data_IF_514570336520
#
_entry.id   IF_514570336520
#
_cell.length_a   1.000
_cell.length_b   1.000
_cell.length_c   1.000
_cell.angle_alpha   90.00
_cell.angle_beta   90.00
_cell.angle_gamma   90.00
#
_symmetry.space_group_name_H-M   'P 1'
#
loop_
_entity.id
_entity.type
_entity.pdbx_description
1 polymer ?
#
# COMPACT_ATOMS: atom_id res chain seq x y z
N UNK A 1 -7.33 -0.27 -13.61
CA UNK A 1 -6.36 -0.04 -12.63
C UNK A 1 -7.11 -0.78 -11.33
N UNK A 2 -6.76 -1.55 -10.06
CA UNK A 2 -7.42 -1.75 -8.94
C UNK A 2 -7.17 -0.46 -8.51
N UNK A 3 -8.14 -0.28 -7.41
CA UNK A 3 -8.00 0.95 -6.23
C UNK A 3 -7.36 0.72 -5.04
N UNK A 4 -7.20 -0.53 -5.08
CA UNK A 4 -6.77 -0.86 -3.47
C UNK A 4 -4.83 -1.17 -4.01
N UNK A 5 -4.69 -1.18 -5.36
CA UNK A 5 -2.95 -1.50 -5.40
C UNK A 5 -2.41 0.09 -5.73
N UNK A 6 -3.38 1.27 -5.81
CA UNK A 6 -2.92 2.32 -6.29
C UNK A 6 -2.91 2.91 -4.80
N UNK A 7 -3.53 2.50 -3.59
CA UNK A 7 -3.42 2.85 -2.57
C UNK A 7 -2.22 2.65 -1.68
N UNK A 8 -2.29 1.28 -2.26
CA UNK A 8 -1.09 0.70 -1.69
C UNK A 8 0.26 0.90 -2.17
N UNK A 9 0.05 1.71 -3.31
CA UNK A 9 1.68 2.52 -4.05
C UNK A 9 1.63 3.66 -3.23
N UNK A 10 0.66 4.20 -3.49
CA UNK A 10 0.57 5.84 -2.48
C UNK A 10 1.23 5.52 -1.31
N UNK A 11 0.66 4.90 -0.13
CA UNK A 11 1.46 4.64 1.29
C UNK A 11 2.41 4.44 1.10
N UNK A 12 3.25 3.70 0.04
CA UNK A 12 4.78 3.90 0.02
C UNK A 12 5.34 4.84 -0.47
N UNK A 13 4.82 5.73 -1.61
CA UNK A 13 5.34 7.30 -1.72
C UNK A 13 5.13 8.11 -0.81
N UNK A 14 3.95 8.09 -0.02
CA UNK A 14 3.87 9.26 1.25
C UNK A 14 4.96 9.04 2.14
N UNK A 15 5.57 7.63 2.53
CA UNK A 15 6.19 7.35 3.43
C UNK A 15 7.75 7.46 3.29
N UNK A 16 7.87 7.18 1.88
CA UNK A 16 9.28 7.76 1.43
C UNK A 16 9.43 9.04 1.44
N UNK A 17 8.19 9.89 0.88
CA UNK A 17 8.34 11.65 0.66
C UNK A 17 8.63 11.91 2.17
N UNK A 18 8.20 11.65 3.66
CA UNK A 18 8.22 12.20 4.62
C UNK A 18 9.33 11.78 5.37
N UNK A 19 10.05 10.77 4.31
CA UNK A 19 11.77 10.31 5.16
C UNK A 19 12.92 10.78 4.29
N UNK A 20 12.19 11.18 2.88
CA UNK A 20 13.79 11.54 2.08
C UNK A 20 13.40 12.96 2.07
N UNK A 21 12.17 13.57 1.89
CA UNK A 21 12.40 15.42 1.92
C UNK A 21 13.28 16.51 2.56
N UNK A 22 13.55 15.84 3.73
CA UNK A 22 15.48 16.09 4.49
C UNK A 22 16.08 15.88 4.32
N UNK A 23 16.43 14.53 3.80
CA UNK A 23 17.86 13.83 3.19
C UNK A 23 18.64 14.03 1.48
N UNK A 24 17.92 14.06 0.41
CA UNK A 24 18.17 14.35 -0.59
C UNK A 24 17.51 15.53 -1.11
N UNK A 25 17.31 16.48 -0.73
CA UNK A 25 16.47 17.41 -1.61
C UNK A 25 15.14 16.97 -1.59
N UNK A 26 14.46 18.00 -2.29
CA UNK A 26 13.10 17.56 -2.85
C UNK A 26 13.12 16.62 -3.93
N UNK A 27 12.04 15.76 -3.58
CA UNK A 27 11.59 14.33 -3.58
C UNK A 27 10.68 14.97 -5.15
N UNK A 28 11.21 14.38 -6.06
CA UNK A 28 10.80 14.74 -7.45
C UNK A 28 10.02 13.22 -7.90
N UNK A 29 8.36 13.58 -7.40
CA UNK A 29 7.71 12.66 -8.29
C UNK A 29 7.18 12.49 -9.53
N UNK A 30 7.02 11.71 -10.18
CA UNK A 30 6.27 11.25 -11.16
C UNK A 30 4.93 11.65 -11.21
N UNK A 31 4.02 12.05 -12.56
CA UNK A 31 2.58 12.57 -11.90
C UNK A 31 1.53 10.94 -11.55
N UNK A 32 2.24 9.93 -11.55
CA UNK A 32 1.40 8.83 -11.56
C UNK A 32 1.56 8.26 -9.99
N UNK A 33 3.05 8.97 -9.33
CA UNK A 33 2.94 8.83 -8.22
C UNK A 33 3.05 9.98 -7.32
N UNK A 34 2.23 10.95 -7.81
CA UNK A 34 2.09 12.36 -7.18
C UNK A 34 0.22 11.49 -7.06
N UNK A 35 -0.52 11.42 -8.20
CA UNK A 35 -1.77 10.55 -8.00
C UNK A 35 -1.88 9.26 -7.29
N UNK A 36 -1.16 8.43 -7.01
CA UNK A 36 -0.82 7.40 -5.72
C UNK A 36 -0.92 7.66 -4.87
N UNK A 37 -0.06 8.64 -4.03
CA UNK A 37 0.18 9.61 -2.78
C UNK A 37 -1.41 10.25 -2.71
N UNK A 38 -1.81 10.92 -3.44
CA UNK A 38 -3.12 11.53 -2.84
C UNK A 38 -3.81 10.72 -3.15
N UNK A 39 -4.39 9.29 -4.00
CA UNK A 39 -5.74 8.88 -3.56
C UNK A 39 -4.94 8.09 -2.34
N UNK A 40 -3.65 8.07 -1.93
CA UNK A 40 -3.68 7.12 -0.53
C UNK A 40 -4.16 8.46 0.67
N UNK A 41 -3.71 9.80 0.56
CA UNK A 41 -3.96 10.48 1.41
C UNK A 41 -5.57 10.87 1.78
N UNK A 42 -6.72 10.56 0.54
CA UNK A 42 -7.99 10.48 0.61
C UNK A 42 -8.37 9.29 1.09
N UNK A 43 -7.96 8.26 2.29
CA UNK A 43 -8.19 7.10 2.43
C UNK A 43 -7.17 6.54 3.89
N UNK A 44 -6.55 6.98 4.33
CA UNK A 44 -5.38 6.60 5.26
C UNK A 44 -6.00 6.73 6.54
N UNK A 45 -7.20 7.43 6.87
CA UNK A 45 -7.47 7.90 8.22
C UNK A 45 -8.74 6.48 8.42
N UNK A 46 -9.15 6.01 6.82
CA UNK A 46 -10.45 4.95 6.70
C UNK A 46 -9.96 4.10 6.10
N UNK A 47 -9.17 3.30 6.07
CA UNK A 47 -8.61 2.14 5.12
C UNK A 47 -9.30 0.96 5.13
N UNK A 48 -9.23 0.57 6.39
CA UNK A 48 -10.84 -0.74 6.45
C UNK A 48 -11.97 -0.18 5.83
N UNK A 49 -12.54 0.66 6.01
CA UNK A 49 -13.96 1.08 5.31
C UNK A 49 -13.81 1.17 3.83
N UNK A 50 -12.39 2.11 3.37
CA UNK A 50 -12.10 2.09 2.13
C UNK A 50 -11.74 0.68 1.18
N UNK A 51 -11.20 -0.33 1.97
CA UNK A 51 -10.85 -1.35 1.57
C UNK A 51 -12.07 -2.42 1.63
N UNK A 52 -12.92 -2.20 2.31
CA UNK A 52 -13.98 -2.98 2.11
C UNK A 52 -15.11 -2.73 1.50
N UNK A 53 -14.67 -1.43 0.75
CA UNK A 53 -15.58 -0.55 -0.03
C UNK A 53 -15.75 -1.00 -1.41
N UNK A 54 -13.91 -1.21 -1.54
CA UNK A 54 -13.88 -1.13 -2.84
C UNK A 54 -14.14 -2.34 -3.69
N UNK A 55 -13.77 -2.45 -4.90
CA UNK A 55 -14.56 -3.96 -5.34
C UNK A 55 -13.88 -5.01 -5.47
N UNK A 56 -12.64 -5.20 -5.20
CA UNK A 56 -12.03 -6.57 -4.85
C UNK A 56 -12.14 -6.72 -3.33
N UNK A 57 -12.19 -6.01 -2.86
CA UNK A 57 -12.73 -6.11 -1.30
C UNK A 57 -14.50 -6.53 -1.02
N UNK A 58 -15.14 -5.86 -1.97
CA UNK A 58 -16.44 -6.61 -1.40
C UNK A 58 -16.79 -7.81 -2.56
N UNK A 59 -16.01 -7.66 -3.44
CA UNK A 59 -15.69 -9.75 -3.98
C UNK A 59 -15.41 -10.72 -2.94
N UNK A 60 -14.29 -10.37 -2.42
CA UNK A 60 -13.99 -11.19 -1.53
C UNK A 60 -14.50 -11.30 -0.11
N UNK A 61 -15.07 -10.26 0.31
CA UNK A 61 -16.29 -10.54 1.41
C UNK A 61 -17.14 -11.22 0.88
N UNK A 62 -18.04 -10.78 -0.08
CA UNK A 62 -18.60 -12.08 -1.22
C UNK A 62 -18.42 -13.44 -1.29
N UNK A 63 -17.52 -13.61 -1.10
CA UNK A 63 -16.84 -14.54 -1.22
C UNK A 63 -16.36 -15.89 -0.21
N UNK A 64 -16.66 -14.94 0.92
CA UNK A 64 -16.46 -15.59 2.38
C UNK A 64 -15.17 -14.85 2.97
N UNK A 65 -14.55 -14.15 2.47
CA UNK A 65 -13.43 -13.66 3.14
C UNK A 65 -13.07 -11.85 3.47
N UNK A 66 -14.38 -11.93 4.76
CA UNK A 66 -13.81 -10.61 5.39
C UNK A 66 -12.38 -10.52 6.05
N UNK A 67 -12.26 -11.37 6.28
CA UNK A 67 -10.41 -11.24 7.63
C UNK A 67 -9.67 -11.01 6.77
N UNK A 68 -9.49 -11.58 5.23
CA UNK A 68 -8.26 -11.06 4.36
C UNK A 68 -8.75 -9.83 4.32
N UNK A 69 -9.56 -8.97 3.62
CA UNK A 69 -9.69 -7.93 3.93
C UNK A 69 -9.36 -6.59 5.16
N UNK A 70 -9.68 -7.46 6.53
CA UNK A 70 -9.10 -6.80 7.40
C UNK A 70 -7.71 -6.92 7.74
N UNK A 71 -7.11 -7.94 7.27
CA UNK A 71 -5.50 -8.10 7.10
C UNK A 71 -4.78 -7.16 6.55
N UNK A 72 -5.34 -6.89 5.11
CA UNK A 72 -5.11 -6.13 4.38
C UNK A 72 -5.10 -4.95 4.67
N UNK A 73 -5.88 -4.51 5.63
CA UNK A 73 -5.81 -2.89 6.16
C UNK A 73 -5.27 -2.86 6.92
N UNK A 74 -3.90 -3.47 7.43
CA UNK A 74 -3.02 -2.96 8.90
C UNK A 74 -2.13 -2.42 7.82
N UNK A 75 -1.43 -1.34 8.80
CA UNK A 75 -0.63 -0.96 8.43
C UNK A 75 1.15 -1.20 9.78
N UNK A 76 1.90 -1.31 8.67
CA UNK A 76 3.19 -1.65 9.64
C UNK A 76 3.19 -2.69 10.65
N UNK A 77 2.94 -3.51 10.42
CA UNK A 77 2.19 -4.85 11.25
C UNK A 77 3.54 -5.52 11.13
N UNK A 78 4.07 -6.09 9.89
CA UNK A 78 5.18 -6.79 9.31
C UNK A 78 6.51 -6.31 8.97
N UNK A 79 7.51 -6.41 9.42
CA UNK A 79 8.97 -6.44 9.40
C UNK A 79 9.26 -7.12 8.43
N UNK A 80 8.68 -7.75 7.84
CA UNK A 80 9.33 -8.66 6.34
C UNK A 80 9.39 -8.09 5.17
N UNK A 81 10.17 -7.97 4.46
CA UNK A 81 10.58 -7.19 2.89
C UNK A 81 10.98 -8.33 2.53
N UNK A 82 9.86 -8.85 1.58
CA UNK A 82 9.68 -10.18 0.54
C UNK A 82 10.95 -9.57 -0.78
N UNK A 83 11.75 -10.26 -1.02
CA UNK A 83 13.00 -10.30 -2.15
C UNK A 83 12.93 -11.62 -3.07
N UNK A 84 12.57 -11.12 -4.08
CA UNK A 84 12.57 -12.42 -5.47
C UNK A 84 14.07 -12.45 -5.74
N UNK A 85 14.56 -13.77 -5.28
CA UNK A 85 15.93 -14.19 -5.48
C UNK A 85 15.87 -15.76 -5.84
N UNK A 86 16.88 -16.01 -7.37
CA UNK A 86 16.79 -17.62 -7.13
C UNK A 86 15.23 -18.41 -7.54
N UNK A 87 14.54 -17.06 -8.25
CA UNK A 87 12.74 -17.97 -8.64
C UNK A 87 11.79 -17.82 -7.18
N UNK A 88 12.23 -17.67 -5.89
CA UNK A 88 11.21 -17.69 -4.47
C UNK A 88 11.60 -16.27 -4.28
N UNK A 89 10.40 -15.86 -3.06
CA UNK A 89 10.47 -14.59 -2.12
C UNK A 89 11.36 -15.21 -0.86
N UNK A 90 12.46 -14.45 -0.62
CA UNK A 90 13.35 -14.46 0.47
C UNK A 90 12.88 -13.29 1.33
N UNK A 91 13.29 -13.23 2.82
CA UNK A 91 13.32 -12.11 3.67
C UNK A 91 14.63 -11.22 3.26
N UNK A 92 14.46 -9.84 3.31
CA UNK A 92 15.47 -8.86 3.02
C UNK A 92 16.68 -9.37 4.40
N UNK A 93 17.62 -9.25 4.09
CA UNK A 93 18.70 -8.85 5.20
C UNK A 93 19.33 -10.65 6.16
N UNK A 94 18.15 -11.86 5.03
CA UNK A 94 18.75 -13.01 5.67
C UNK A 94 20.16 -13.27 4.66
#
# INVERSE_FOLDING_TARGET
PAVEDLWGAGSVVAALAGRLEHRAGPLLLSPEAEASGTAWLAVEDRLDEALASCASGRELVEQGWPDDVAVAAELDTSEAVPVLADGAFTAYGR
#
